data_IF_057469467496
#
_entry.id   IF_057469467496
#
_cell.length_a   1.000
_cell.length_b   1.000
_cell.length_c   1.000
_cell.angle_alpha   90.00
_cell.angle_beta   90.00
_cell.angle_gamma   90.00
#
_symmetry.space_group_name_H-M   'P 1'
#
loop_
_entity.id
_entity.type
_entity.pdbx_description
1 polymer ?
#
# COMPACT_ATOMS: atom_id res chain seq x y z
N UNK A 1 0.24 -2.88 3.46
CA UNK A 1 0.97 -2.13 2.53
C UNK A 1 1.81 -1.51 3.30
N UNK A 2 2.90 -0.68 2.71
CA UNK A 2 3.61 -0.04 3.60
C UNK A 2 3.47 1.48 3.73
N UNK A 3 2.28 1.39 3.65
CA UNK A 3 1.49 3.03 2.89
C UNK A 3 1.28 3.70 4.10
N UNK A 4 0.88 4.94 4.38
CA UNK A 4 0.81 5.66 5.71
C UNK A 4 -0.92 6.14 5.86
N UNK A 5 -1.82 5.67 4.60
CA UNK A 5 -3.13 6.13 5.01
C UNK A 5 -3.66 7.52 4.80
N UNK A 6 -2.53 8.02 4.01
CA UNK A 6 -2.68 9.49 4.25
C UNK A 6 -3.78 10.05 2.96
N UNK A 7 -3.89 8.84 1.64
CA UNK A 7 -4.84 9.28 0.88
C UNK A 7 -6.33 8.96 0.61
N UNK A 8 -6.65 9.47 -0.25
CA UNK A 8 -8.25 9.11 0.02
C UNK A 8 -8.31 7.45 -0.70
N UNK A 9 -9.20 6.60 -0.50
CA UNK A 9 -9.07 4.96 -0.90
C UNK A 9 -10.38 4.65 -0.91
N UNK A 10 -10.88 3.42 -1.89
CA UNK A 10 -12.14 3.10 -1.34
C UNK A 10 -12.23 1.53 -2.26
N UNK A 11 -13.08 0.74 -1.93
CA UNK A 11 -13.29 -0.43 -2.26
C UNK A 11 -14.13 -0.63 -3.79
N UNK A 12 -14.31 -1.34 -4.38
CA UNK A 12 -15.17 -1.56 -5.69
C UNK A 12 -15.33 -3.13 -5.72
N UNK A 13 -17.20 -3.00 -5.13
CA UNK A 13 -17.75 -4.60 -4.63
C UNK A 13 -18.97 -4.71 -5.33
N UNK A 14 -19.03 -5.87 -6.17
CA UNK A 14 -20.34 -5.81 -7.29
C UNK A 14 -20.80 -4.59 -7.99
N UNK A 15 -19.93 -3.76 -8.16
CA UNK A 15 -19.76 -2.89 -9.06
C UNK A 15 -20.59 -1.68 -7.94
N UNK A 16 -20.58 -1.20 -6.71
CA UNK A 16 -20.76 -0.28 -5.70
C UNK A 16 -19.14 -0.19 -4.92
N UNK A 17 -18.94 1.47 -4.66
CA UNK A 17 -17.73 2.07 -4.03
C UNK A 17 -17.93 1.99 -2.54
N UNK A 18 -17.04 1.65 -1.55
CA UNK A 18 -17.14 1.59 -0.59
C UNK A 18 -16.01 2.27 -0.28
N UNK A 19 -16.10 3.15 1.06
CA UNK A 19 -14.71 4.04 1.17
C UNK A 19 -15.69 5.33 2.60
N UNK A 20 -14.57 6.05 2.66
CA UNK A 20 -14.87 7.03 3.76
C UNK A 20 -15.55 8.55 2.69
N UNK A 21 -16.56 8.65 3.03
CA UNK A 21 -17.51 9.72 2.96
C UNK A 21 -17.09 10.98 3.88
N UNK A 22 -16.35 12.55 3.09
CA UNK A 22 -16.29 13.63 3.73
C UNK A 22 -16.43 14.38 3.56
N UNK A 23 -17.07 15.52 4.19
CA UNK A 23 -17.87 16.83 3.58
C UNK A 23 -17.31 17.15 2.84
N UNK A 24 -18.00 18.07 1.63
CA UNK A 24 -17.10 18.30 0.68
C UNK A 24 -16.94 17.62 -0.67
N UNK A 25 -16.47 16.18 -0.14
CA UNK A 25 -15.56 15.23 -0.64
C UNK A 25 -16.72 14.08 -1.53
N UNK A 26 -15.63 13.28 -2.35
CA UNK A 26 -16.73 11.95 -2.87
C UNK A 26 -17.59 11.09 -1.93
N UNK A 27 -19.06 11.19 -2.58
CA UNK A 27 -19.94 10.60 -1.58
C UNK A 27 -19.93 9.22 -1.97
N UNK A 28 -19.90 8.09 -1.04
CA UNK A 28 -19.82 6.74 -1.40
C UNK A 28 -21.11 6.09 -0.97
N UNK A 29 -21.28 5.08 -1.81
CA UNK A 29 -22.29 4.13 -1.56
C UNK A 29 -22.40 3.77 -0.25
N UNK A 30 -21.67 3.45 0.69
CA UNK A 30 -21.60 2.90 1.82
C UNK A 30 -20.52 3.15 2.67
N UNK A 31 -20.39 3.62 3.93
CA UNK A 31 -19.16 4.04 4.85
C UNK A 31 -18.26 2.15 5.22
N UNK A 32 -16.96 2.31 4.36
CA UNK A 32 -16.21 1.10 4.47
C UNK A 32 -16.18 0.83 6.32
N UNK A 33 -15.95 1.28 6.73
CA UNK A 33 -15.73 1.27 8.39
C UNK A 33 -17.21 -0.06 9.09
N UNK A 34 -18.23 0.50 8.09
CA UNK A 34 -19.45 -0.06 8.55
C UNK A 34 -19.66 -1.01 8.36
N UNK A 35 -19.30 -1.75 6.88
CA UNK A 35 -19.77 -3.18 6.17
C UNK A 35 -18.57 -4.38 6.65
N UNK A 36 -19.22 -5.13 6.69
CA UNK A 36 -17.92 -6.76 6.87
C UNK A 36 -17.91 -7.50 5.99
N UNK A 37 -17.15 -8.06 5.44
CA UNK A 37 -16.87 -8.62 4.29
C UNK A 37 -17.73 -9.92 4.23
N UNK A 38 -18.08 -10.43 5.12
CA UNK A 38 -18.89 -11.50 5.21
C UNK A 38 -20.26 -11.37 4.54
N UNK A 39 -20.90 -10.29 4.37
CA UNK A 39 -21.96 -9.57 3.42
C UNK A 39 -21.81 -10.19 2.64
N UNK A 40 -20.78 -10.19 1.51
CA UNK A 40 -21.04 -10.06 0.26
C UNK A 40 -20.87 -11.41 -0.20
N UNK A 41 -21.10 -12.68 0.41
CA UNK A 41 -21.06 -13.48 0.32
C UNK A 41 -20.18 -14.16 -0.70
N UNK A 42 -18.47 -13.89 -0.76
CA UNK A 42 -17.75 -14.01 -1.48
C UNK A 42 -17.82 -15.67 -2.26
N UNK A 43 -17.46 -15.95 -3.38
CA UNK A 43 -17.02 -17.31 -3.71
C UNK A 43 -15.42 -17.11 -3.77
N UNK A 44 -15.09 -18.40 -3.95
CA UNK A 44 -13.74 -18.90 -4.04
C UNK A 44 -13.52 -18.10 -5.83
N UNK A 45 -12.39 -17.13 -5.79
CA UNK A 45 -12.00 -17.06 -7.10
C UNK A 45 -12.43 -15.75 -7.57
N UNK A 46 -13.90 -15.42 -6.23
CA UNK A 46 -14.51 -14.25 -7.10
C UNK A 46 -13.47 -12.96 -6.61
N UNK A 47 -12.92 -11.53 -7.50
CA UNK A 47 -12.57 -10.75 -7.43
C UNK A 47 -13.25 -9.42 -7.23
N UNK A 48 -12.40 -8.40 -6.45
CA UNK A 48 -12.83 -7.19 -6.39
C UNK A 48 -11.94 -6.33 -6.32
N UNK A 49 -11.82 -5.13 -6.77
CA UNK A 49 -10.72 -3.83 -6.44
C UNK A 49 -10.59 -3.02 -5.38
N UNK A 50 -9.73 -2.65 -4.94
CA UNK A 50 -9.34 -1.79 -3.69
C UNK A 50 -8.50 -0.79 -4.83
N UNK A 51 -8.95 0.80 -4.73
CA UNK A 51 -7.92 1.83 -5.23
C UNK A 51 -7.67 2.63 -4.16
N UNK A 52 -6.32 3.37 -4.19
CA UNK A 52 -5.83 3.85 -3.21
C UNK A 52 -5.08 5.23 -3.85
N UNK A 53 -5.66 6.29 -3.32
CA UNK A 53 -4.62 7.93 -4.16
C UNK A 53 -5.47 8.05 -5.54
N UNK A 54 -6.51 7.76 -5.23
CA UNK A 54 -7.67 8.25 -6.04
C UNK A 54 -7.68 9.88 -6.03
N UNK A 55 -6.98 10.90 -6.25
CA UNK A 55 -7.18 11.90 -6.01
C UNK A 55 -7.76 12.58 -7.28
N UNK A 56 -9.19 13.38 -7.79
CA UNK A 56 -9.82 13.87 -8.76
C UNK A 56 -9.55 15.17 -8.67
N UNK A 57 -8.00 15.69 -8.91
CA UNK A 57 -7.75 17.10 -9.08
C UNK A 57 -7.64 17.46 -10.64
N UNK A 58 -9.15 18.02 -11.28
CA UNK A 58 -8.74 18.28 -12.35
C UNK A 58 -7.85 19.79 -12.77
N UNK A 59 -8.30 20.65 -11.61
CA UNK A 59 -6.96 21.79 -11.78
C UNK A 59 -5.85 21.05 -11.78
N UNK A 60 -5.07 20.64 -11.75
CA UNK A 60 -3.64 20.25 -11.79
C UNK A 60 -3.31 19.50 -13.48
N UNK A 61 -3.93 19.37 -14.00
CA UNK A 61 -3.78 18.66 -15.75
C UNK A 61 -3.18 17.83 -15.83
N UNK A 62 -2.61 16.84 -14.44
CA UNK A 62 -2.17 15.61 -14.41
C UNK A 62 -3.89 14.47 -14.00
N UNK A 63 -3.48 13.40 -14.67
CA UNK A 63 -4.06 12.41 -14.33
C UNK A 63 -3.46 11.74 -13.33
N UNK A 64 -2.97 11.77 -12.22
CA UNK A 64 -2.45 11.08 -11.01
C UNK A 64 -3.05 9.37 -11.27
N UNK A 65 -2.21 8.36 -11.21
CA UNK A 65 -2.34 7.38 -11.71
C UNK A 65 -2.89 6.46 -10.15
N UNK A 66 -4.06 6.51 -9.93
CA UNK A 66 -4.06 5.68 -8.76
C UNK A 66 -3.51 4.08 -8.85
N UNK A 67 -3.50 3.46 -7.40
CA UNK A 67 -2.93 2.25 -7.37
C UNK A 67 -3.95 1.84 -7.03
N UNK A 68 -4.07 0.29 -8.40
CA UNK A 68 -5.39 -0.47 -8.29
C UNK A 68 -5.41 -1.82 -7.80
N UNK A 69 -5.48 -2.46 -6.86
CA UNK A 69 -5.09 -3.49 -6.14
C UNK A 69 -6.63 -4.34 -6.38
N UNK A 70 -6.07 -5.85 -7.71
CA UNK A 70 -6.87 -6.35 -7.42
C UNK A 70 -6.87 -7.39 -6.55
N UNK A 71 -8.03 -7.69 -5.65
CA UNK A 71 -8.37 -8.66 -4.24
C UNK A 71 -9.25 -9.48 -4.96
N UNK A 72 -8.76 -11.15 -4.56
CA UNK A 72 -8.98 -11.72 -4.85
C UNK A 72 -9.38 -12.89 -3.77
N UNK A 73 -10.63 -13.82 -3.49
CA UNK A 73 -10.83 -14.46 -2.82
C UNK A 73 -10.54 -15.47 -2.99
N UNK A 74 -9.59 -16.65 -2.53
CA UNK A 74 -8.67 -17.68 -2.77
C UNK A 74 -9.45 -18.71 -2.49
N UNK A 75 -9.42 -18.80 -1.30
CA UNK A 75 -10.27 -20.02 -0.06
C UNK A 75 -10.64 -19.17 0.70
N UNK A 76 -11.65 -20.33 0.96
CA UNK A 76 -13.10 -19.90 2.49
C UNK A 76 -12.68 -21.07 3.40
N UNK A 77 -12.14 -20.64 4.29
CA UNK A 77 -11.75 -22.15 5.62
C UNK A 77 -12.01 -21.60 7.23
N UNK A 78 -12.08 -22.77 7.36
CA UNK A 78 -12.96 -22.72 8.95
C UNK A 78 -11.61 -21.77 9.62
N UNK A 79 -11.79 -20.69 10.40
CA UNK A 79 -10.69 -20.18 11.17
C UNK A 79 -10.15 -21.19 11.98
N UNK A 80 -8.55 -21.25 12.49
CA UNK A 80 -7.40 -22.32 13.09
C UNK A 80 -7.76 -21.58 14.42
N UNK A 81 -8.66 -22.87 15.38
CA UNK A 81 -8.16 -22.49 16.80
C UNK A 81 -6.35 -21.73 17.20
N UNK A 82 -6.55 -20.67 18.61
CA UNK A 82 -5.83 -20.09 18.64
C UNK A 82 -4.94 -19.27 17.62
N UNK A 83 -5.67 -18.97 16.42
CA UNK A 83 -4.31 -18.23 15.51
C UNK A 83 -4.86 -17.06 15.78
N UNK A 84 -4.19 -15.83 15.75
CA UNK A 84 -4.44 -14.50 15.61
C UNK A 84 -4.67 -14.02 14.06
N UNK A 85 -5.39 -13.05 13.77
CA UNK A 85 -5.67 -12.40 12.68
C UNK A 85 -5.59 -11.10 12.21
N UNK A 86 -5.29 -10.56 11.34
CA UNK A 86 -4.98 -11.20 9.98
C UNK A 86 -3.33 -11.89 10.26
N UNK A 87 -2.97 -12.65 9.00
CA UNK A 87 -1.24 -12.85 9.12
C UNK A 87 -1.52 -12.88 7.60
N UNK A 88 -0.18 -12.50 7.14
CA UNK A 88 0.52 -12.34 5.91
C UNK A 88 1.28 -13.90 6.22
N UNK A 89 0.58 -14.78 4.81
CA UNK A 89 0.69 -16.34 4.54
C UNK A 89 2.09 -16.06 3.56
N UNK A 90 2.44 -15.48 2.64
CA UNK A 90 3.76 -15.01 1.84
C UNK A 90 3.56 -13.56 0.83
N UNK A 91 4.46 -13.35 -0.18
CA UNK A 91 4.34 -11.57 -0.94
C UNK A 91 5.44 -12.20 -1.80
N UNK A 92 5.55 -10.94 -2.77
CA UNK A 92 6.47 -10.88 -3.61
C UNK A 92 6.52 -9.46 -3.81
N UNK A 93 8.07 -8.50 -4.10
CA UNK A 93 8.14 -7.21 -4.62
C UNK A 93 8.33 -6.27 -3.49
N UNK A 94 8.08 -5.52 -3.52
CA UNK A 94 8.59 -4.36 -2.46
C UNK A 94 7.16 -3.19 -2.73
N UNK A 95 6.83 -2.81 -1.76
CA UNK A 95 5.81 -1.64 -1.70
C UNK A 95 6.41 -0.50 -2.10
N UNK A 96 5.74 0.04 -3.40
CA UNK A 96 5.93 0.96 -3.73
C UNK A 96 5.98 2.44 -2.72
N UNK A 97 6.88 3.77 -3.20
CA UNK A 97 6.43 4.62 -1.55
C UNK A 97 5.74 5.20 -2.00
N UNK A 98 5.02 5.87 -0.87
CA UNK A 98 3.90 6.61 -1.09
C UNK A 98 4.35 8.00 -1.89
N UNK A 99 3.14 8.72 -2.49
CA UNK A 99 3.38 9.53 -3.71
C UNK A 99 4.58 9.38 -4.79
N UNK A 100 4.80 8.25 -4.91
CA UNK A 100 5.76 8.35 -6.39
C UNK A 100 5.39 8.47 -7.35
N UNK A 101 4.11 9.46 -7.60
CA UNK A 101 3.80 9.39 -9.31
C UNK A 101 2.49 8.08 -9.65
N UNK A 102 2.27 7.41 -8.46
CA UNK A 102 1.40 6.49 -9.04
C UNK A 102 2.06 5.26 -9.37
N UNK A 103 1.80 4.41 -10.36
CA UNK A 103 1.92 2.97 -11.17
C UNK A 103 3.11 3.35 -11.48
N UNK A 104 2.64 4.34 -13.12
CA UNK A 104 3.86 4.93 -14.15
C UNK A 104 4.90 6.08 -13.28
N UNK A 105 4.89 7.03 -12.25
CA UNK A 105 6.01 7.23 -11.76
C UNK A 105 6.93 6.56 -10.86
N UNK A 106 6.26 5.41 -10.15
CA UNK A 106 7.03 4.16 -9.85
C UNK A 106 7.72 3.35 -11.75
N UNK A 107 7.18 3.00 -12.59
CA UNK A 107 7.55 1.94 -13.46
C UNK A 107 8.56 3.13 -14.09
N UNK A 108 8.64 4.82 -14.24
CA UNK A 108 9.13 5.32 -15.05
C UNK A 108 10.41 5.86 -14.07
N UNK A 109 10.64 5.59 -12.83
CA UNK A 109 11.95 5.73 -11.71
C UNK A 109 12.20 4.09 -11.83
N UNK A 110 11.91 3.75 -11.94
CA UNK A 110 12.41 1.69 -12.36
C UNK A 110 13.48 1.84 -13.30
N UNK A 111 12.77 2.36 -14.41
CA UNK A 111 13.75 2.40 -15.99
C UNK A 111 14.64 3.36 -15.38
N UNK A 112 14.49 4.67 -15.15
CA UNK A 112 15.73 5.90 -15.15
C UNK A 112 16.51 4.95 -13.93
N UNK A 113 16.10 4.82 -12.93
CA UNK A 113 17.30 4.73 -11.60
C UNK A 113 17.57 3.15 -11.98
N UNK A 114 18.97 2.53 -11.35
CA UNK A 114 19.79 1.14 -11.67
C UNK A 114 20.33 0.99 -10.75
N UNK A 115 20.60 -0.57 -10.37
CA UNK A 115 21.65 -0.35 -9.07
C UNK A 115 23.08 0.16 -9.29
N UNK A 116 23.47 0.54 -10.17
CA UNK A 116 24.51 1.59 -10.52
C UNK A 116 24.68 3.00 -9.94
N UNK A 117 23.71 3.36 -10.08
CA UNK A 117 23.49 4.92 -9.31
C UNK A 117 23.36 4.63 -7.63
N UNK A 118 22.75 3.24 -7.50
CA UNK A 118 23.49 3.19 -5.78
C UNK A 118 24.80 2.97 -5.36
N UNK A 119 25.55 2.10 -6.33
CA UNK A 119 26.87 1.85 -6.24
C UNK A 119 27.89 3.33 -6.35
N UNK A 120 27.47 4.28 -7.61
CA UNK A 120 28.18 5.39 -8.30
C UNK A 120 27.71 6.13 -6.77
N UNK A 121 27.27 6.01 -6.08
CA UNK A 121 26.72 7.43 -4.99
C UNK A 121 27.15 6.77 -3.66
N UNK A 122 27.59 5.48 -3.22
CA UNK A 122 28.62 4.81 -2.32
C UNK A 122 29.61 5.17 -2.78
N UNK A 123 30.33 4.36 -4.25
CA UNK A 123 31.95 5.15 -4.47
C UNK A 123 31.72 6.44 -4.33
N UNK A 124 30.99 7.39 -4.83
CA UNK A 124 31.42 8.72 -4.13
C UNK A 124 31.89 9.16 -2.67
N UNK A 125 30.55 8.40 -1.81
CA UNK A 125 30.92 8.76 -0.48
C UNK A 125 32.38 7.77 -0.01
N UNK A 126 33.00 7.19 -0.72
CA UNK A 126 34.24 6.86 -0.44
C UNK A 126 35.15 7.39 -0.78
N UNK A 127 34.89 7.93 -1.90
CA UNK A 127 36.09 8.73 -2.38
C UNK A 127 36.37 10.01 -1.84
N UNK A 128 35.29 10.58 -1.53
CA UNK A 128 35.45 11.97 -1.10
C UNK A 128 35.42 12.03 0.45
N UNK A 129 35.43 11.10 1.16
CA UNK A 129 35.26 10.82 2.66
C UNK A 129 34.30 11.23 3.37
N UNK A 130 32.90 11.71 2.48
CA UNK A 130 32.17 12.51 2.99
C UNK A 130 30.75 11.61 2.93
N UNK A 131 30.42 11.27 4.58
CA UNK A 131 29.32 10.00 4.61
C UNK A 131 27.73 10.91 4.88
N UNK A 132 28.25 11.88 4.66
CA UNK A 132 26.83 13.08 4.75
C UNK A 132 25.69 12.95 3.98
N UNK A 133 24.34 11.96 4.33
CA UNK A 133 23.74 11.86 3.42
C UNK A 133 21.97 11.96 4.31
N UNK A 134 20.77 12.83 3.63
CA UNK A 134 20.31 13.02 4.38
C UNK A 134 19.18 12.28 4.44
N UNK A 135 18.20 12.46 5.44
CA UNK A 135 17.05 10.90 5.19
C UNK A 135 16.26 10.53 4.08
N UNK A 136 15.94 12.01 3.23
CA UNK A 136 15.13 11.49 2.01
C UNK A 136 16.25 10.40 0.97
N UNK A 137 17.44 11.32 0.94
CA UNK A 137 18.29 10.37 -0.07
C UNK A 137 18.21 8.94 0.42
N UNK A 138 18.78 9.15 1.92
CA UNK A 138 18.92 7.88 2.50
C UNK A 138 17.53 6.59 2.28
N UNK A 139 16.15 7.14 2.23
CA UNK A 139 15.16 6.37 1.87
C UNK A 139 15.06 6.41 0.41
N UNK A 140 15.49 6.91 0.01
CA UNK A 140 15.27 6.94 -1.64
C UNK A 140 16.21 5.55 -2.23
N UNK A 141 17.98 5.86 -1.67
CA UNK A 141 18.64 4.66 -2.25
C UNK A 141 18.21 3.43 -1.43
N UNK A 142 17.59 3.35 -0.26
CA UNK A 142 17.08 2.40 0.26
C UNK A 142 16.02 1.01 -0.55
N UNK A 143 15.05 2.16 -0.72
CA UNK A 143 14.03 1.82 -1.56
C UNK A 143 14.37 0.90 -2.73
N UNK A 144 15.42 1.66 -3.44
CA UNK A 144 15.73 1.24 -4.92
C UNK A 144 16.76 -0.12 -4.79
N UNK A 145 17.17 -0.14 -3.57
CA UNK A 145 18.20 -1.17 -3.56
C UNK A 145 17.11 -2.74 -2.76
N UNK A 146 15.77 -2.15 -2.03
CA UNK A 146 15.16 -3.08 -2.01
C UNK A 146 14.18 -3.86 -3.17
N UNK A 147 13.94 -2.80 -4.32
CA UNK A 147 13.11 -2.71 -5.45
C UNK A 147 14.26 -3.94 -5.96
N UNK A 148 14.91 -3.40 -6.70
CA UNK A 148 16.08 -4.03 -7.17
C UNK A 148 16.09 -5.60 -6.59
N UNK A 149 16.67 -5.86 -4.61
CA UNK A 149 16.65 -7.49 -4.56
C UNK A 149 15.36 -8.08 -4.39
N UNK A 150 14.33 -7.22 -4.73
CA UNK A 150 12.79 -7.97 -4.79
C UNK A 150 11.96 -8.87 -3.46
N UNK A 151 13.00 -8.12 -2.61
CA UNK A 151 12.99 -9.12 -1.20
C UNK A 151 11.25 -8.27 -0.97
N UNK A 152 10.99 -9.38 -0.05
CA UNK A 152 9.83 -9.49 0.40
C UNK A 152 9.76 -10.29 1.85
N UNK A 153 9.80 -9.38 3.54
CA UNK A 153 9.81 -10.01 4.13
C UNK A 153 8.43 -10.03 5.12
N UNK A 154 7.58 -11.31 5.15
CA UNK A 154 6.58 -11.38 5.15
C UNK A 154 6.45 -11.59 7.11
N UNK A 155 7.70 -11.92 8.03
CA UNK A 155 7.90 -11.55 9.30
C UNK A 155 7.59 -10.05 9.55
N UNK A 156 8.41 -9.27 9.22
CA UNK A 156 8.24 -7.57 9.17
C UNK A 156 6.75 -7.58 9.21
N UNK A 157 5.91 -7.88 7.62
CA UNK A 157 4.93 -7.59 7.89
C UNK A 157 3.85 -7.99 8.77
N UNK A 158 4.00 -9.29 9.38
CA UNK A 158 3.09 -9.62 10.15
C UNK A 158 3.01 -9.50 11.33
N UNK A 159 4.71 -8.29 11.87
CA UNK A 159 4.53 -7.84 13.07
C UNK A 159 4.05 -6.90 12.74
N UNK A 160 4.04 -5.75 12.40
CA UNK A 160 2.84 -5.02 11.80
C UNK A 160 1.68 -5.00 11.80
N UNK A 161 1.06 -6.32 10.83
CA UNK A 161 -0.27 -6.66 11.83
C UNK A 161 -0.87 -6.83 12.89
N UNK A 162 -0.16 -7.14 13.67
CA UNK A 162 0.34 -7.59 14.98
C UNK A 162 -0.69 -6.01 15.63
N UNK A 163 -0.11 -5.00 15.22
CA UNK A 163 -0.81 -3.71 15.92
C UNK A 163 -2.15 -3.65 15.99
N UNK A 164 -2.97 -4.09 14.93
CA UNK A 164 -4.49 -3.93 14.72
C UNK A 164 -4.81 -5.10 15.30
N UNK A 165 -4.44 -5.78 16.03
CA UNK A 165 -5.07 -6.66 16.71
C UNK A 165 -5.30 -6.76 18.04
N UNK A 166 -4.34 -5.69 18.61
CA UNK A 166 -4.21 -5.38 20.24
C UNK A 166 -4.91 -4.11 20.79
N UNK A 167 -5.37 -3.37 19.51
CA UNK A 167 -6.43 -2.10 19.71
C UNK A 167 -5.39 -1.14 19.55
N UNK A 168 -4.17 -1.23 19.48
CA UNK A 168 -2.96 -0.02 20.38
C UNK A 168 -2.84 0.79 19.16
N UNK A 169 -3.64 1.01 18.04
CA UNK A 169 -3.45 2.23 17.38
C UNK A 169 -5.40 3.50 17.63
N UNK A 170 -4.69 3.88 18.05
CA UNK A 170 -5.64 5.39 17.86
C UNK A 170 -6.10 5.55 16.87
N UNK A 171 -7.50 5.65 16.65
CA UNK A 171 -7.57 5.49 15.38
C UNK A 171 -7.95 6.23 14.64
N UNK A 172 -6.10 6.21 13.62
CA UNK A 172 -6.25 7.35 12.61
C UNK A 172 -7.05 7.85 12.03
N UNK A 173 -7.59 9.22 11.44
CA UNK A 173 -8.77 10.22 11.21
C UNK A 173 -9.94 9.43 9.96
N UNK A 174 -8.76 8.74 9.49
CA UNK A 174 -8.84 8.26 7.63
C UNK A 174 -9.38 6.22 7.76
N UNK A 175 -9.52 5.50 9.21
CA UNK A 175 -8.94 4.27 9.69
C UNK A 175 -10.69 3.79 8.13
N UNK A 176 -10.23 3.18 7.26
CA UNK A 176 -10.93 1.90 6.06
C UNK A 176 -10.97 0.58 6.48
N UNK A 177 -11.54 0.24 7.25
CA UNK A 177 -11.75 -1.65 7.44
C UNK A 177 -12.51 -2.11 7.02
N UNK A 178 -12.86 -2.74 6.13
CA UNK A 178 -14.33 -3.49 5.96
C UNK A 178 -13.66 -4.72 6.42
N UNK A 179 -14.84 -5.02 7.97
CA UNK A 179 -14.32 -5.58 9.01
C UNK A 179 -15.02 -7.46 9.23
#
# INVERSE_FOLDING_TARGET
MGWEDIHLHHFIIHGKQYGVTQPGGTVFSERACEVKLARFEFREKERFLYEYDFSICPAMGAWRYWWRHEIRVEAILTPQPNQIYPVCTGGRGVCPREDCGGPWGFMKAREEFSIWDVLERFGSMLESGNFVMDREEADELRTWLLVYLNRFDRHEVNRHLQQYTTGGKEPMLFEQRIV
#
